data_IF_900750945916
#
_entry.id   IF_900750945916
#
_cell.length_a   1.000
_cell.length_b   1.000
_cell.length_c   1.000
_cell.angle_alpha   90.00
_cell.angle_beta   90.00
_cell.angle_gamma   90.00
#
_symmetry.space_group_name_H-M   'P 1'
#
loop_
_entity.id
_entity.type
_entity.pdbx_description
1 polymer ?
#
# COMPACT_ATOMS: atom_id res chain seq x y z
N UNK A 1 -6.87 4.71 19.46
CA UNK A 1 -5.64 4.26 19.58
C UNK A 1 -4.18 4.80 18.95
N UNK A 2 -4.84 5.64 17.80
CA UNK A 2 -4.07 6.48 16.76
C UNK A 2 -3.15 7.62 17.50
N UNK A 3 -3.89 8.27 18.87
CA UNK A 3 -3.53 9.71 19.19
C UNK A 3 -3.77 9.45 20.59
N UNK A 4 -3.03 10.58 21.34
CA UNK A 4 -3.36 10.82 23.06
C UNK A 4 -5.17 11.69 23.33
N UNK A 5 -5.59 11.00 24.26
CA UNK A 5 -6.61 11.73 24.50
C UNK A 5 -6.68 12.74 24.96
N UNK A 6 -7.26 14.03 24.81
CA UNK A 6 -6.98 15.68 24.91
C UNK A 6 -6.96 15.77 26.41
N UNK A 7 -5.90 16.66 26.60
CA UNK A 7 -5.29 16.25 28.57
C UNK A 7 -4.49 15.52 28.93
N UNK A 8 -4.11 14.12 28.42
CA UNK A 8 -3.70 13.50 29.06
C UNK A 8 -1.83 13.96 29.55
N UNK A 9 -1.44 13.74 30.17
CA UNK A 9 -0.28 13.95 31.36
C UNK A 9 0.31 13.15 30.98
N UNK A 10 2.09 13.28 31.42
CA UNK A 10 3.16 12.77 31.51
C UNK A 10 2.66 11.67 32.64
N UNK A 11 2.02 12.27 34.07
CA UNK A 11 1.82 11.34 34.95
C UNK A 11 0.87 10.14 34.42
N UNK A 12 -0.09 10.46 34.03
CA UNK A 12 -1.08 9.79 33.21
C UNK A 12 -0.11 8.14 32.62
N UNK A 13 0.94 8.92 31.49
CA UNK A 13 1.49 7.91 31.13
C UNK A 13 2.17 7.29 31.79
N UNK A 14 2.71 7.94 32.86
CA UNK A 14 3.74 7.16 33.69
C UNK A 14 3.09 5.37 34.22
N UNK A 15 1.77 6.04 35.04
CA UNK A 15 0.69 5.01 35.15
C UNK A 15 0.23 4.18 34.49
N UNK A 16 0.52 3.80 32.84
CA UNK A 16 0.20 2.63 32.19
C UNK A 16 1.08 2.22 32.71
N UNK A 17 0.34 0.19 32.66
CA UNK A 17 0.81 -0.68 33.33
C UNK A 17 1.52 -1.51 32.10
N UNK A 18 1.44 -1.03 30.67
CA UNK A 18 1.94 -1.65 29.81
C UNK A 18 2.71 -0.86 28.92
N UNK A 19 3.90 -1.70 29.03
CA UNK A 19 5.15 -0.80 28.80
C UNK A 19 5.33 -0.79 27.17
N UNK A 20 4.88 -1.30 26.45
CA UNK A 20 4.87 -1.18 24.70
C UNK A 20 3.96 0.48 24.49
N UNK A 21 2.63 0.49 24.95
CA UNK A 21 1.76 1.64 24.92
C UNK A 21 1.86 2.38 25.67
N UNK A 22 2.76 2.64 27.14
CA UNK A 22 3.62 3.47 27.87
C UNK A 22 4.34 3.80 26.64
N UNK A 23 5.55 3.36 25.73
CA UNK A 23 6.49 4.07 25.16
C UNK A 23 5.76 4.76 23.97
N UNK A 24 4.93 4.32 23.43
CA UNK A 24 4.13 4.80 22.42
C UNK A 24 3.71 6.51 22.60
N UNK A 25 3.00 6.08 23.46
CA UNK A 25 2.40 7.53 24.33
C UNK A 25 3.29 8.15 24.33
N UNK A 26 4.57 8.19 25.19
CA UNK A 26 5.28 8.70 25.58
C UNK A 26 6.03 9.74 24.53
N UNK A 27 6.37 8.78 23.49
CA UNK A 27 6.82 9.63 22.65
C UNK A 27 6.21 10.46 21.14
N UNK A 28 4.39 10.17 21.58
CA UNK A 28 3.53 10.86 21.16
C UNK A 28 3.45 12.37 21.77
N UNK A 29 3.39 12.10 23.11
CA UNK A 29 3.08 13.57 23.94
C UNK A 29 4.23 14.45 23.68
N UNK A 30 5.83 13.88 23.38
CA UNK A 30 7.11 14.48 23.17
C UNK A 30 7.08 14.70 21.78
N UNK A 31 6.16 14.65 20.84
CA UNK A 31 5.96 15.08 19.14
C UNK A 31 7.11 14.80 18.71
N UNK A 32 7.69 13.27 19.32
CA UNK A 32 8.84 12.52 18.73
C UNK A 32 8.27 11.30 18.11
N UNK A 33 6.91 10.90 18.27
CA UNK A 33 6.59 9.94 17.50
C UNK A 33 6.73 9.68 15.85
N UNK A 34 7.30 9.10 15.55
CA UNK A 34 7.63 8.71 13.68
C UNK A 34 6.09 8.35 13.63
N UNK A 35 5.11 9.00 13.32
CA UNK A 35 3.55 8.48 12.60
C UNK A 35 3.46 8.43 10.88
N UNK A 36 4.32 8.77 10.37
CA UNK A 36 4.74 9.55 8.90
C UNK A 36 4.76 7.46 8.82
N UNK A 37 4.14 6.64 7.83
CA UNK A 37 3.28 5.72 7.41
C UNK A 37 2.92 4.17 8.74
N UNK A 38 3.05 4.98 9.63
CA UNK A 38 2.68 4.03 10.62
C UNK A 38 1.44 4.75 10.90
N UNK A 39 0.82 6.11 11.06
CA UNK A 39 -0.15 6.64 10.98
C UNK A 39 -0.90 6.67 10.23
N UNK A 40 -1.95 6.15 9.62
CA UNK A 40 -2.32 6.29 8.05
C UNK A 40 -4.07 6.21 7.82
N UNK A 41 -5.00 6.97 7.07
CA UNK A 41 -6.03 6.54 6.93
C UNK A 41 -6.54 5.97 5.49
N UNK A 42 -7.31 5.20 5.27
CA UNK A 42 -7.50 4.19 4.11
C UNK A 42 -8.32 4.30 4.07
N UNK A 43 -9.01 4.52 2.37
CA UNK A 43 -10.26 4.58 1.48
C UNK A 43 -10.96 3.51 0.98
N UNK A 44 -11.93 3.38 0.91
CA UNK A 44 -12.23 1.82 0.93
C UNK A 44 -12.58 2.02 -1.28
N UNK A 45 -12.11 0.77 -1.73
CA UNK A 45 -11.95 0.77 -3.07
C UNK A 45 -12.82 -0.46 -3.67
N UNK A 46 -13.77 -0.23 -4.93
CA UNK A 46 -14.45 -0.75 -4.78
C UNK A 46 -13.90 -2.03 -5.22
N UNK A 47 -14.42 -3.63 -5.06
CA UNK A 47 -13.52 -4.95 -5.91
C UNK A 47 -13.55 -4.53 -7.85
N UNK A 48 -12.39 -4.86 -8.13
CA UNK A 48 -12.22 -4.52 -9.88
C UNK A 48 -12.92 -5.47 -10.33
N UNK A 49 -13.42 -6.67 -9.84
CA UNK A 49 -14.28 -7.51 -10.87
C UNK A 49 -15.53 -6.72 -11.26
N UNK A 50 -15.85 -6.06 -10.62
CA UNK A 50 -17.53 -5.32 -11.52
C UNK A 50 -17.26 -4.32 -12.31
N UNK A 51 -16.06 -3.91 -12.41
CA UNK A 51 -15.54 -2.95 -13.50
C UNK A 51 -15.24 -3.94 -14.93
N UNK A 52 -14.83 -5.17 -14.95
CA UNK A 52 -13.87 -6.04 -15.72
C UNK A 52 -15.17 -6.57 -16.07
N UNK A 53 -16.53 -7.27 -15.12
CA UNK A 53 -17.29 -8.07 -15.90
C UNK A 53 -17.88 -7.12 -16.63
N UNK A 54 -18.20 -6.22 -16.45
CA UNK A 54 -18.78 -5.32 -17.77
C UNK A 54 -18.22 -4.67 -18.77
N UNK A 55 -16.60 -4.51 -18.58
CA UNK A 55 -15.51 -3.84 -20.05
C UNK A 55 -15.27 -5.27 -20.44
N UNK A 56 -15.44 -6.39 -19.86
CA UNK A 56 -15.06 -7.58 -20.52
C UNK A 56 -13.74 -7.81 -20.58
N UNK A 57 -12.57 -6.96 -19.61
CA UNK A 57 -11.03 -7.31 -19.79
C UNK A 57 -11.15 -7.94 -18.61
N UNK A 58 -10.06 -7.64 -18.08
CA UNK A 58 -8.92 -8.16 -16.64
C UNK A 58 -9.46 -7.45 -15.91
N UNK A 59 -9.48 -7.88 -14.49
CA UNK A 59 -9.89 -6.87 -13.46
C UNK A 59 -8.15 -6.10 -13.04
N UNK A 60 -8.22 -5.14 -12.76
CA UNK A 60 -7.00 -4.06 -12.30
C UNK A 60 -6.76 -5.05 -10.70
N UNK A 61 -5.70 -4.07 -9.76
CA UNK A 61 -5.59 -4.36 -8.88
C UNK A 61 -6.86 -4.21 -7.53
N UNK A 62 -6.62 -5.06 -6.39
CA UNK A 62 -6.75 -4.75 -5.32
C UNK A 62 -6.02 -4.22 -4.26
N UNK A 63 -4.78 -3.89 -5.15
CA UNK A 63 -3.44 -2.92 -3.49
C UNK A 63 -3.42 -2.18 -3.54
N UNK A 64 -4.39 -1.36 -3.89
CA UNK A 64 -4.87 0.24 -3.96
C UNK A 64 -4.10 1.07 -2.63
N UNK A 65 -4.19 0.48 -1.31
CA UNK A 65 -3.61 0.78 -0.30
C UNK A 65 -2.71 0.25 0.65
N UNK A 66 -1.38 0.41 -0.26
CA UNK A 66 -0.14 0.25 0.12
C UNK A 66 0.13 1.00 1.66
N UNK A 67 0.78 0.42 2.65
CA UNK A 67 1.01 0.86 3.99
C UNK A 67 2.51 1.48 4.17
N UNK A 68 3.18 1.58 3.07
CA UNK A 68 4.69 1.42 3.72
C UNK A 68 5.21 0.86 5.09
N UNK A 69 4.84 -0.04 5.24
CA UNK A 69 5.17 -1.23 6.51
C UNK A 69 5.50 -2.06 5.26
N UNK A 70 6.84 -3.18 5.86
CA UNK A 70 7.22 -4.46 5.57
C UNK A 70 7.15 -4.99 7.16
N UNK A 71 7.26 -6.38 7.08
CA UNK A 71 6.73 -7.59 7.81
C UNK A 71 7.69 -9.05 7.45
N UNK A 72 8.57 -9.76 8.65
CA UNK A 72 9.23 -10.88 8.12
C UNK A 72 8.78 -11.75 8.51
N UNK A 73 8.69 -13.23 7.96
CA UNK A 73 7.65 -14.44 8.69
C UNK A 73 8.61 -14.53 9.72
N UNK A 74 7.64 -15.23 10.52
CA UNK A 74 7.49 -15.03 12.28
C UNK A 74 7.52 -13.93 13.13
N UNK A 75 7.48 -12.82 12.73
CA UNK A 75 7.39 -11.18 13.57
C UNK A 75 5.89 -11.40 14.07
N UNK A 76 6.01 -10.87 15.04
CA UNK A 76 4.17 -10.28 15.47
C UNK A 76 4.19 -8.91 15.04
N UNK A 77 3.26 -9.03 14.43
CA UNK A 77 2.71 -7.71 13.83
C UNK A 77 1.40 -6.72 14.57
N UNK A 78 1.55 -5.59 15.36
CA UNK A 78 0.91 -4.80 16.18
C UNK A 78 -0.23 -3.97 15.35
N UNK A 79 -1.57 -4.30 14.96
CA UNK A 79 -1.97 -3.08 14.52
C UNK A 79 -3.21 -2.64 14.93
N UNK A 80 -3.19 -1.34 14.81
CA UNK A 80 -4.72 -0.53 15.93
C UNK A 80 -5.53 -0.08 14.97
N UNK A 81 -6.57 -0.66 14.86
CA UNK A 81 -7.66 -0.64 13.74
C UNK A 81 -9.22 0.65 14.38
N UNK A 82 -9.39 1.89 13.55
CA UNK A 82 -10.45 2.98 13.81
C UNK A 82 -11.49 1.91 13.77
N UNK A 83 -12.53 3.08 13.86
CA UNK A 83 -14.02 2.30 13.41
C UNK A 83 -13.72 2.19 11.90
N UNK A 84 -14.58 0.44 11.51
CA UNK A 84 -14.43 -0.20 10.30
C UNK A 84 -15.50 0.31 9.81
N UNK A 85 -16.79 0.81 10.52
CA UNK A 85 -17.90 1.15 9.70
C UNK A 85 -18.84 -0.32 9.29
N UNK A 86 -18.31 -1.27 10.05
CA UNK A 86 -18.67 -2.32 9.98
C UNK A 86 -18.08 -3.19 8.42
N UNK A 87 -17.28 -2.79 8.14
CA UNK A 87 -16.98 -3.24 7.06
C UNK A 87 -15.69 -4.57 7.17
N UNK A 88 -15.46 -5.74 6.76
CA UNK A 88 -14.46 -5.92 6.81
C UNK A 88 -13.28 -5.60 5.98
N UNK A 89 -11.91 -5.62 6.73
CA UNK A 89 -10.89 -4.99 6.69
C UNK A 89 -9.66 -6.29 6.62
N UNK A 90 -9.07 -5.84 5.54
CA UNK A 90 -8.27 -7.13 5.25
C UNK A 90 -6.52 -6.68 5.53
N UNK A 91 -5.64 -7.59 6.02
CA UNK A 91 -4.06 -7.02 5.90
C UNK A 91 -3.41 -8.05 4.97
N UNK A 92 -3.43 -7.56 3.90
CA UNK A 92 -2.34 -8.22 2.96
C UNK A 92 -0.56 -8.49 3.04
N UNK A 93 -0.15 -8.94 2.80
CA UNK A 93 1.41 -9.34 2.93
C UNK A 93 1.61 -10.19 1.72
N UNK A 94 2.00 -9.37 0.90
CA UNK A 94 2.71 -9.19 -0.29
C UNK A 94 4.31 -10.00 -0.68
N UNK A 95 4.19 -11.04 -0.78
CA UNK A 95 5.40 -11.77 -1.00
C UNK A 95 5.90 -11.30 -2.41
N UNK A 96 6.73 -10.88 -2.60
CA UNK A 96 7.35 -10.83 -3.94
C UNK A 96 8.76 -12.02 -4.07
N UNK A 97 9.40 -12.34 -3.11
CA UNK A 97 10.23 -13.49 -3.33
C UNK A 97 9.66 -14.81 -3.17
N UNK A 98 8.52 -15.39 -3.30
CA UNK A 98 8.04 -16.49 -2.69
C UNK A 98 8.59 -17.00 -3.99
N UNK A 99 8.98 -18.60 -3.86
CA UNK A 99 9.51 -19.78 -4.52
C UNK A 99 8.43 -19.78 -5.50
N UNK A 100 8.52 -20.39 -7.04
CA UNK A 100 7.56 -19.92 -7.60
C UNK A 100 6.74 -18.79 -8.12
N UNK A 101 7.40 -17.54 -8.10
CA UNK A 101 7.33 -16.39 -7.83
C UNK A 101 6.78 -15.85 -9.34
N UNK A 102 5.47 -15.80 -9.49
CA UNK A 102 5.19 -14.64 -10.40
C UNK A 102 5.11 -12.98 -10.27
N UNK A 103 5.42 -12.79 -8.93
CA UNK A 103 4.67 -11.29 -8.49
C UNK A 103 3.56 -11.01 -7.53
N UNK A 104 2.88 -12.32 -7.33
CA UNK A 104 1.84 -12.22 -6.68
C UNK A 104 1.10 -13.07 -5.91
N UNK A 105 2.28 -13.82 -5.00
CA UNK A 105 1.75 -14.56 -3.85
C UNK A 105 1.77 -13.66 -2.51
N UNK A 106 1.24 -14.33 -1.36
CA UNK A 106 1.00 -13.62 -0.82
C UNK A 106 -0.18 -14.07 0.40
N UNK A 107 -0.43 -13.88 1.83
CA UNK A 107 -1.40 -13.60 2.90
C UNK A 107 -2.06 -12.52 3.01
N UNK A 108 -2.98 -13.12 3.27
CA UNK A 108 -4.41 -12.12 3.80
C UNK A 108 -5.04 -12.31 5.35
N UNK A 109 -4.63 -11.44 5.98
CA UNK A 109 -5.04 -11.43 7.90
C UNK A 109 -6.39 -10.29 7.73
N UNK A 110 -7.32 -11.14 8.96
CA UNK A 110 -8.57 -10.20 8.69
C UNK A 110 -8.16 -9.27 10.00
N UNK A 111 -8.11 -8.17 10.14
CA UNK A 111 -8.60 -7.26 10.87
C UNK A 111 -10.10 -6.95 11.74
N UNK A 112 -9.81 -7.27 13.14
CA UNK A 112 -11.11 -6.63 13.87
C UNK A 112 -10.74 -4.95 14.41
N UNK A 113 -11.62 -4.10 14.52
CA UNK A 113 -11.93 -3.18 14.75
C UNK A 113 -10.76 -3.09 16.50
N UNK A 114 -9.86 -2.36 17.05
CA UNK A 114 -9.39 -1.71 17.79
C UNK A 114 -7.88 -2.73 18.10
N UNK A 115 -7.39 -3.58 19.10
CA UNK A 115 -6.19 -3.87 18.75
C UNK A 115 -6.32 -5.35 18.26
N UNK A 116 -4.96 -5.63 17.49
CA UNK A 116 -4.74 -6.82 16.33
C UNK A 116 -3.40 -6.85 16.88
N UNK A 117 -3.21 -8.48 17.04
CA UNK A 117 -2.01 -9.03 17.21
C UNK A 117 -1.83 -10.02 16.22
N UNK A 118 -0.65 -9.86 15.31
CA UNK A 118 -1.21 -10.81 14.05
C UNK A 118 0.62 -11.24 13.96
N UNK A 119 0.53 -12.93 14.18
CA UNK A 119 2.06 -13.71 13.76
C UNK A 119 1.86 -13.52 12.43
N UNK A 120 3.09 -12.82 11.52
CA UNK A 120 3.39 -12.93 10.00
C UNK A 120 3.67 -14.57 10.07
N UNK A 121 3.36 -15.00 8.91
CA UNK A 121 3.76 -16.24 7.78
C UNK A 121 4.47 -15.96 6.82
N UNK A 122 4.82 -14.79 6.21
CA UNK A 122 5.54 -14.47 5.09
C UNK A 122 5.70 -13.37 5.56
N UNK A 123 7.00 -12.92 4.36
CA UNK A 123 7.58 -11.68 4.37
C UNK A 123 7.20 -10.75 3.07
N UNK A 124 6.83 -9.44 3.43
CA UNK A 124 7.38 -8.64 1.95
C UNK A 124 6.45 -7.25 2.49
N UNK A 125 5.88 -6.30 1.96
CA UNK A 125 5.04 -5.69 1.74
C UNK A 125 4.05 -5.75 2.45
N UNK A 126 3.30 -4.84 2.91
CA UNK A 126 2.00 -4.79 3.56
C UNK A 126 0.91 -3.78 3.17
N UNK A 127 -0.49 -4.28 2.59
CA UNK A 127 -1.50 -3.79 2.07
C UNK A 127 -2.41 -3.79 2.58
N UNK A 128 -3.59 -2.74 2.78
CA UNK A 128 -4.74 -2.85 3.44
C UNK A 128 -5.76 -3.02 2.41
N UNK A 129 -6.88 -3.76 2.51
CA UNK A 129 -7.66 -4.70 1.60
C UNK A 129 -8.95 -4.43 2.30
N UNK A 130 -9.34 -3.04 1.77
CA UNK A 130 -10.80 -2.42 2.12
C UNK A 130 -11.44 -2.34 0.80
N UNK A 131 -12.03 -3.24 0.68
CA UNK A 131 -13.24 -3.71 -0.74
C UNK A 131 -14.49 -3.56 -0.57
N UNK A 132 -15.49 -2.57 -1.43
CA UNK A 132 -16.74 -2.77 -1.91
C UNK A 132 -16.93 -3.75 -2.44
N UNK A 133 -18.36 -3.71 -2.30
CA UNK A 133 -19.34 -4.44 -3.46
C UNK A 133 -19.97 -3.69 -4.59
N UNK A 134 -19.23 -2.82 -4.38
CA UNK A 134 -21.02 -1.42 -5.57
C UNK A 134 -19.31 -0.25 -5.20
N UNK A 135 -19.03 0.32 -6.70
CA UNK A 135 -18.13 0.96 -7.30
C UNK A 135 -18.41 2.17 -6.57
N UNK A 136 -19.60 2.57 -6.07
CA UNK A 136 -19.66 3.66 -5.36
C UNK A 136 -20.18 3.69 -3.93
N UNK A 137 -19.54 3.61 -2.66
CA UNK A 137 -20.52 3.23 -1.39
C UNK A 137 -20.10 4.46 -0.63
N UNK A 138 -20.90 5.27 -0.32
CA UNK A 138 -21.29 6.21 0.46
C UNK A 138 -20.78 5.94 1.89
N UNK A 139 -21.26 4.53 2.45
CA UNK A 139 -20.79 4.11 4.01
C UNK A 139 -19.76 3.80 3.97
N UNK A 140 -18.67 3.90 3.08
CA UNK A 140 -17.82 3.39 3.62
C UNK A 140 -16.26 4.74 3.40
N UNK A 141 -16.65 5.18 5.00
CA UNK A 141 -15.99 5.95 5.00
C UNK A 141 -14.30 5.36 5.57
N UNK A 142 -13.34 6.48 5.29
CA UNK A 142 -11.85 5.53 5.64
C UNK A 142 -11.46 5.56 7.03
N UNK A 143 -10.93 4.75 6.88
CA UNK A 143 -10.11 4.00 8.14
C UNK A 143 -9.08 4.18 8.77
N UNK A 144 -8.80 4.80 9.69
CA UNK A 144 -7.78 4.91 10.39
C UNK A 144 -6.93 3.62 11.07
N UNK A 145 -5.99 3.47 10.28
CA UNK A 145 -4.92 2.21 11.06
C UNK A 145 -3.56 2.91 11.61
N UNK A 146 -2.95 2.06 12.45
CA UNK A 146 -1.78 2.40 13.22
C UNK A 146 -0.82 1.12 12.93
N UNK A 147 -0.29 1.29 12.93
CA UNK A 147 1.08 -0.12 12.63
C UNK A 147 1.88 0.51 13.14
N UNK A 148 1.62 -0.33 14.90
CA UNK A 148 2.64 -0.17 16.22
C UNK A 148 3.55 -0.91 15.99
N UNK A 149 4.01 -1.98 15.44
CA UNK A 149 5.41 -2.74 14.98
C UNK A 149 4.99 -2.65 13.34
N UNK A 150 6.43 -3.47 12.92
CA UNK A 150 6.77 -3.69 11.49
C UNK A 150 7.87 -2.73 11.13
N UNK A 151 8.37 -2.63 10.19
CA UNK A 151 9.43 -1.95 9.45
C UNK A 151 8.87 -0.95 8.56
N UNK A 152 8.87 0.50 8.84
CA UNK A 152 8.41 1.56 7.67
C UNK A 152 10.03 1.76 6.99
N UNK A 153 8.80 1.38 5.85
CA UNK A 153 9.65 0.71 4.15
C UNK A 153 9.47 2.79 3.39
N UNK A 154 8.30 2.87 3.49
CA UNK A 154 7.77 4.13 2.85
C UNK A 154 7.30 3.58 1.48
N UNK A 155 6.41 4.65 0.70
CA UNK A 155 6.30 4.12 -0.62
C UNK A 155 6.24 5.88 -0.92
N UNK A 156 6.35 6.09 -2.55
CA UNK A 156 5.71 7.11 -3.19
C UNK A 156 4.53 7.47 -3.52
N UNK A 157 3.87 8.78 -3.59
CA UNK A 157 2.73 8.67 -4.07
C UNK A 157 2.44 10.05 -4.82
N UNK A 158 2.52 10.15 -6.20
CA UNK A 158 2.15 11.68 -6.66
C UNK A 158 1.41 12.52 -6.50
N UNK A 159 -0.12 11.76 -5.90
CA UNK A 159 -1.27 12.27 -5.58
C UNK A 159 -1.22 12.71 -4.22
N UNK A 160 0.05 12.60 -3.60
CA UNK A 160 0.14 13.50 -2.23
C UNK A 160 0.59 14.09 -2.05
N UNK A 161 0.26 15.25 -1.54
CA UNK A 161 1.01 16.63 -1.97
C UNK A 161 2.02 16.71 -0.50
N UNK A 162 1.97 15.52 0.10
CA UNK A 162 3.04 15.65 1.13
C UNK A 162 4.07 14.50 0.67
N UNK A 163 4.20 14.41 -0.56
CA UNK A 163 5.30 13.71 -1.09
C UNK A 163 6.37 14.19 -2.27
N UNK A 164 5.27 15.84 -2.34
CA UNK A 164 6.10 16.24 -3.38
C UNK A 164 7.48 16.83 -3.30
N UNK A 165 8.43 16.60 -4.34
CA UNK A 165 9.57 16.67 -4.48
C UNK A 165 10.44 15.86 -2.85
N UNK A 166 9.95 14.73 -2.73
CA UNK A 166 10.42 14.05 -1.91
C UNK A 166 10.87 12.69 -2.53
N UNK A 167 10.67 12.45 -3.68
CA UNK A 167 10.84 11.22 -4.33
C UNK A 167 12.26 10.47 -3.84
N UNK A 168 13.34 11.13 -3.85
CA UNK A 168 14.58 11.06 -3.62
C UNK A 168 14.93 10.44 -1.93
N UNK A 169 14.31 11.54 -1.33
CA UNK A 169 14.00 11.14 0.68
C UNK A 169 13.50 9.76 0.63
N UNK A 170 12.22 9.48 0.46
CA UNK A 170 11.36 8.30 0.36
C UNK A 170 12.22 7.18 -0.20
N UNK A 171 13.09 7.65 -0.80
CA UNK A 171 13.69 6.04 -1.62
C UNK A 171 14.63 5.70 -1.39
N UNK A 172 15.59 6.63 -1.03
CA UNK A 172 16.58 6.46 -0.07
C UNK A 172 16.28 5.82 1.14
N UNK A 173 15.34 6.19 1.71
CA UNK A 173 14.78 5.50 3.30
C UNK A 173 14.38 4.15 3.43
N UNK A 174 14.00 3.79 2.14
CA UNK A 174 13.08 2.26 1.56
C UNK A 174 14.75 1.55 2.11
N UNK A 175 14.10 0.26 2.82
CA UNK A 175 14.44 -1.08 3.42
C UNK A 175 14.61 -1.98 3.09
N UNK A 176 12.95 -2.53 2.55
CA UNK A 176 13.20 -3.58 1.98
C UNK A 176 13.56 -3.26 0.61
N UNK A 177 13.86 -4.67 -0.29
CA UNK A 177 13.95 -5.17 -1.23
C UNK A 177 13.29 -4.47 -2.55
N UNK A 178 11.51 -4.10 -2.17
CA UNK A 178 10.86 -3.28 -3.09
C UNK A 178 10.18 -2.24 -2.86
N UNK A 179 9.73 -1.49 -3.28
CA UNK A 179 9.55 -0.14 -3.12
C UNK A 179 7.75 0.16 -4.42
N UNK A 180 7.12 0.50 -3.38
CA UNK A 180 5.75 1.39 -4.33
C UNK A 180 5.58 2.42 -4.79
N UNK A 181 5.33 2.86 -5.86
CA UNK A 181 5.02 4.03 -6.36
C UNK A 181 3.93 3.98 -7.03
N UNK A 182 3.24 5.33 -7.17
CA UNK A 182 1.52 5.52 -6.55
C UNK A 182 1.52 6.37 -7.58
N UNK A 183 0.81 6.01 -9.03
CA UNK A 183 0.11 7.58 -9.63
C UNK A 183 -1.42 7.59 -9.52
N UNK A 184 -1.99 8.41 -10.13
CA UNK A 184 -3.65 8.17 -10.49
C UNK A 184 -4.47 6.83 -10.83
N UNK A 185 -3.57 6.36 -11.83
CA UNK A 185 -4.07 4.77 -12.23
C UNK A 185 -3.20 4.01 -12.54
N UNK A 186 -2.15 3.88 -11.63
CA UNK A 186 -0.88 2.51 -12.25
C UNK A 186 -0.54 2.67 -10.78
N UNK A 187 -0.22 1.56 -9.91
CA UNK A 187 0.99 1.18 -8.83
C UNK A 187 1.81 0.48 -9.50
N UNK A 188 3.14 0.60 -9.32
CA UNK A 188 4.18 0.12 -9.84
C UNK A 188 5.18 -0.39 -7.95
N UNK A 189 5.46 -1.94 -8.63
CA UNK A 189 6.04 -2.27 -7.41
C UNK A 189 7.60 -3.08 -7.69
N UNK A 190 8.48 -2.51 -8.27
CA UNK A 190 9.68 -2.98 -8.49
C UNK A 190 10.99 -2.56 -7.36
N UNK A 191 11.87 -3.17 -7.54
CA UNK A 191 13.25 -3.30 -6.67
C UNK A 191 13.73 -2.14 -6.74
N UNK A 192 13.65 -1.77 -4.83
CA UNK A 192 14.52 -0.25 -4.89
C UNK A 192 15.49 -0.27 -5.16
N UNK A 193 16.79 -1.09 -5.49
CA UNK A 193 17.77 -1.09 -6.43
C UNK A 193 18.09 -0.98 -7.40
N UNK A 194 16.26 -1.27 -7.96
CA UNK A 194 16.48 -0.77 -9.52
C UNK A 194 15.91 0.55 -9.43
N UNK A 195 15.12 1.10 -9.16
CA UNK A 195 14.65 2.34 -9.05
C UNK A 195 15.65 3.38 -8.77
N UNK A 196 16.70 3.15 -7.42
CA UNK A 196 17.37 3.68 -6.91
C UNK A 196 18.59 4.25 -8.73
N UNK A 197 18.80 2.95 -9.29
CA UNK A 197 19.76 3.31 -10.43
C UNK A 197 19.32 3.58 -11.71
N UNK A 198 18.14 2.79 -11.94
CA UNK A 198 18.11 3.64 -13.47
C UNK A 198 16.31 4.62 -13.76
N UNK A 199 16.20 5.23 -12.81
CA UNK A 199 15.38 6.59 -11.98
C UNK A 199 15.90 7.24 -11.55
N UNK A 200 17.34 7.41 -10.80
CA UNK A 200 17.63 8.43 -10.10
C UNK A 200 16.92 9.37 -9.55
N UNK A 201 16.84 10.85 -9.99
CA UNK A 201 15.66 11.95 -9.04
C UNK A 201 14.58 11.94 -10.17
N UNK A 202 14.12 10.79 -11.21
CA UNK A 202 13.03 10.77 -11.77
C UNK A 202 11.87 10.21 -12.15
N UNK A 203 11.67 10.23 -10.40
CA UNK A 203 10.44 9.21 -9.94
C UNK A 203 8.58 9.79 -10.20
N UNK A 204 8.71 11.05 -10.69
CA UNK A 204 7.89 11.72 -10.87
C UNK A 204 7.76 11.69 -12.67
N UNK A 205 8.61 11.63 -12.50
CA UNK A 205 8.65 11.46 -14.38
C UNK A 205 8.57 10.40 -15.11
N UNK A 206 8.82 9.28 -14.17
CA UNK A 206 8.27 7.56 -14.21
C UNK A 206 6.86 7.49 -14.12
N UNK A 207 6.32 7.73 -12.91
CA UNK A 207 4.99 7.43 -12.28
C UNK A 207 3.64 8.14 -13.75
N UNK A 208 4.39 9.13 -13.97
CA UNK A 208 3.41 10.24 -14.67
C UNK A 208 3.79 9.23 -16.31
N UNK A 209 4.74 8.67 -16.64
CA UNK A 209 4.61 7.71 -18.31
C UNK A 209 3.69 6.59 -17.59
N UNK A 210 3.69 5.97 -16.97
CA UNK A 210 2.73 4.80 -16.39
C UNK A 210 1.47 5.31 -16.39
N UNK A 211 0.80 6.39 -15.95
CA UNK A 211 -0.15 7.24 -15.49
C UNK A 211 -0.68 7.42 -17.30
N UNK A 212 0.26 7.88 -17.99
CA UNK A 212 -0.43 7.95 -19.43
C UNK A 212 -0.67 7.08 -20.10
N UNK A 213 0.08 5.79 -20.06
CA UNK A 213 0.50 4.61 -20.87
C UNK A 213 -1.36 3.77 -20.24
N UNK A 214 -1.37 3.95 -18.90
CA UNK A 214 -2.74 3.38 -18.61
C UNK A 214 -4.09 4.18 -18.93
N UNK A 215 -3.87 5.17 -18.95
CA UNK A 215 -4.92 6.60 -19.02
C UNK A 215 -4.86 5.87 -20.65
N UNK A 216 -4.32 6.34 -21.46
CA UNK A 216 -4.29 5.87 -23.03
C UNK A 216 -5.18 4.42 -23.27
N UNK A 217 -4.96 3.68 -22.92
CA UNK A 217 -5.37 2.36 -22.79
C UNK A 217 -6.81 2.28 -22.56
N UNK A 218 -7.54 2.93 -21.42
CA UNK A 218 -8.58 3.81 -20.96
C UNK A 218 -9.37 4.12 -21.95
N UNK A 219 -8.98 5.58 -22.47
CA UNK A 219 -9.07 6.07 -23.66
C UNK A 219 -9.78 5.60 -24.75
N UNK A 220 -8.48 4.56 -25.44
CA UNK A 220 -8.78 3.57 -26.52
C UNK A 220 -9.94 2.59 -26.45
N UNK A 221 -10.23 1.80 -24.87
CA UNK A 221 -11.42 1.04 -24.87
C UNK A 221 -12.88 2.15 -24.64
N UNK A 222 -12.37 3.34 -24.93
CA UNK A 222 -13.67 4.48 -25.15
C UNK A 222 -14.24 4.26 -23.27
N UNK A 223 -13.74 3.92 -22.34
CA UNK A 223 -14.47 4.23 -20.71
C UNK A 223 -14.10 5.53 -20.64
N UNK A 224 -13.57 6.26 -20.74
CA UNK A 224 -13.50 7.82 -19.97
C UNK A 224 -14.44 8.21 -20.88
N UNK A 225 -14.68 8.36 -22.05
CA UNK A 225 -16.02 8.84 -22.89
C UNK A 225 -17.42 8.38 -22.34
N UNK A 226 -17.60 7.05 -21.37
CA UNK A 226 -18.79 6.99 -21.17
C UNK A 226 -18.74 6.85 -19.61
N UNK A 227 -17.87 7.51 -18.85
CA UNK A 227 -17.60 7.53 -17.81
C UNK A 227 -17.67 6.47 -16.73
N UNK A 228 -17.08 5.76 -17.45
CA UNK A 228 -16.38 3.99 -16.81
C UNK A 228 -15.14 3.49 -16.65
N UNK A 229 -14.32 4.63 -16.23
CA UNK A 229 -12.73 4.66 -16.15
C UNK A 229 -12.93 3.72 -14.79
N UNK A 230 -11.91 2.98 -14.96
CA UNK A 230 -11.80 1.76 -13.28
C UNK A 230 -11.42 3.19 -12.62
N UNK A 231 -11.94 2.90 -11.26
CA UNK A 231 -11.78 3.35 -9.98
C UNK A 231 -10.18 2.80 -9.33
N UNK A 232 -9.75 1.76 -9.83
CA UNK A 232 -8.54 0.71 -9.01
C UNK A 232 -7.23 1.47 -10.06
N UNK A 233 -6.44 1.20 -9.46
CA UNK A 233 -5.34 1.38 -10.44
C UNK A 233 -4.67 -0.04 -10.85
N UNK A 234 -4.57 0.04 -12.02
CA UNK A 234 -3.15 -0.73 -12.52
C UNK A 234 -2.09 -0.95 -11.82
N UNK A 235 -2.32 -2.34 -11.34
CA UNK A 235 -0.64 -2.91 -10.38
C UNK A 235 -0.07 -3.64 -11.67
N UNK A 236 1.63 -2.99 -11.25
CA UNK A 236 2.70 -3.36 -12.51
C UNK A 236 3.96 -3.56 -11.36
N UNK A 237 3.99 -5.24 -11.87
CA UNK A 237 4.99 -5.63 -10.76
C UNK A 237 6.61 -5.93 -11.20
N UNK A 238 7.51 -6.54 -10.44
CA UNK A 238 8.63 -7.10 -10.93
C UNK A 238 8.12 -8.35 -10.68
N UNK A 239 9.02 -9.26 -11.32
CA UNK A 239 9.35 -10.62 -11.28
C UNK A 239 10.15 -11.90 -12.09
N UNK A 240 10.75 -12.69 -11.66
CA UNK A 240 11.80 -13.35 -11.88
C UNK A 240 11.67 -14.78 -13.09
N UNK A 241 10.49 -15.27 -13.05
CA UNK A 241 10.17 -16.51 -13.40
C UNK A 241 10.33 -16.21 -15.21
N UNK A 242 9.41 -15.30 -15.86
CA UNK A 242 9.10 -14.87 -17.04
C UNK A 242 9.46 -14.14 -17.59
N UNK A 243 9.72 -13.68 -18.87
CA UNK A 243 10.35 -12.25 -19.34
C UNK A 243 9.29 -11.03 -19.03
N UNK A 244 7.71 -10.96 -19.58
CA UNK A 244 6.55 -10.50 -19.24
C UNK A 244 5.27 -10.81 -19.35
N UNK A 245 4.25 -10.78 -18.73
CA UNK A 245 3.12 -10.83 -19.02
C UNK A 245 1.97 -10.30 -18.13
N UNK A 246 0.63 -10.71 -18.91
CA UNK A 246 -0.59 -9.30 -18.05
C UNK A 246 -1.83 -10.67 -17.55
N UNK A 247 -2.21 -10.42 -16.57
CA UNK A 247 -3.23 -11.22 -16.42
C UNK A 247 -3.97 -10.54 -15.22
N UNK A 248 -4.85 -11.44 -14.41
CA UNK A 248 -6.15 -10.77 -13.70
C UNK A 248 -5.38 -10.23 -12.45
N UNK A 249 -5.78 -8.91 -12.01
CA UNK A 249 -5.12 -8.38 -11.12
C UNK A 249 -3.67 -7.53 -11.23
N UNK A 250 -2.63 -8.19 -11.88
CA UNK A 250 -1.14 -7.23 -12.34
C UNK A 250 -0.95 -7.84 -13.83
N UNK A 251 -0.14 -6.90 -13.97
CA UNK A 251 1.27 -6.99 -15.10
C UNK A 251 2.76 -6.89 -14.29
N UNK A 252 3.43 -8.15 -14.80
CA UNK A 252 4.43 -8.53 -14.40
C UNK A 252 5.42 -8.21 -15.34
N UNK A 253 7.30 -7.55 -15.23
CA UNK A 253 8.26 -7.37 -15.51
C UNK A 253 8.75 -8.51 -15.34
N UNK A 254 9.80 -9.36 -15.98
CA UNK A 254 11.23 -9.84 -15.38
C UNK A 254 12.12 -8.77 -15.29
N UNK A 255 12.58 -8.52 -14.02
CA UNK A 255 13.84 -7.54 -13.26
C UNK A 255 14.66 -7.63 -14.25
N UNK A 256 15.33 -8.46 -15.47
CA UNK A 256 15.97 -7.99 -16.44
C UNK A 256 16.11 -6.63 -17.07
N UNK A 257 14.52 -6.89 -17.52
CA UNK A 257 13.98 -5.79 -18.24
C UNK A 257 13.89 -4.13 -17.53
N UNK A 258 14.41 -3.93 -15.99
CA UNK A 258 14.15 -2.97 -15.57
C UNK A 258 14.95 -1.55 -16.03
N UNK A 259 16.11 -1.89 -17.04
CA UNK A 259 16.83 -0.81 -17.42
C UNK A 259 16.03 -0.02 -18.62
N UNK A 260 14.61 -0.78 -19.22
CA UNK A 260 13.88 -0.50 -20.10
C UNK A 260 13.17 0.28 -19.44
N UNK A 261 12.64 -0.14 -18.62
CA UNK A 261 11.13 0.22 -17.92
C UNK A 261 10.93 1.05 -16.39
N UNK A 262 12.11 1.64 -16.06
CA UNK A 262 12.44 2.44 -15.08
C UNK A 262 12.89 3.53 -16.06
#
# INVERSE_FOLDING_TARGET
CSELKTGITEDDIAKCEYPFFKNIAYYMIKGKYPAEFRISEFKAYPNPDIQSETHKTNPYSQLDNPTGISVKAGENLIVLVGDTHGYDIGLRVQNLDAPENDGFGGVTYLLNQGINKLTISEQGLVYVMYVTKTLDDPAAAPVKIHFASGKVNGYFDSQNPEHNGRWSELLNKATNRYFDVLGKYAHLTFETSDLRTYTGSKGDELIDLYDKIVYSEQQLLGLEKYDKMFRNRMYLNVMYKSYMYATAYHTAYNRTTMNEIC
#
